data_IF_580922376462
#
_entry.id   IF_580922376462
#
_cell.length_a   1.000
_cell.length_b   1.000
_cell.length_c   1.000
_cell.angle_alpha   90.00
_cell.angle_beta   90.00
_cell.angle_gamma   90.00
#
_symmetry.space_group_name_H-M   'P 1'
#
loop_
_entity.id
_entity.type
_entity.pdbx_description
1 polymer ?
#
# COMPACT_ATOMS: atom_id res chain seq x y z
N UNK A 1 -16.70 31.57 17.03
CA UNK A 1 -15.74 31.08 16.04
C UNK A 1 -15.33 30.34 17.10
N UNK A 2 -14.20 31.21 18.30
CA UNK A 2 -13.10 30.51 19.17
C UNK A 2 -14.12 29.37 19.79
N UNK A 3 -15.30 29.66 20.66
CA UNK A 3 -16.31 28.49 21.35
C UNK A 3 -16.59 27.18 20.58
N UNK A 4 -16.37 27.28 18.91
CA UNK A 4 -16.89 26.34 18.18
C UNK A 4 -15.61 25.56 18.32
N UNK A 5 -14.28 26.18 17.79
CA UNK A 5 -13.12 25.62 17.31
C UNK A 5 -13.04 25.00 18.29
N UNK A 6 -12.94 25.23 19.91
CA UNK A 6 -13.00 24.81 21.26
C UNK A 6 -13.34 23.02 21.36
N UNK A 7 -14.67 23.27 20.92
CA UNK A 7 -15.66 21.88 20.69
C UNK A 7 -14.67 20.79 19.53
N UNK A 8 -14.54 21.23 18.22
CA UNK A 8 -13.77 20.69 17.31
C UNK A 8 -12.27 20.10 18.11
N UNK A 9 -11.65 21.16 18.33
CA UNK A 9 -10.52 20.56 19.25
C UNK A 9 -10.37 19.41 20.29
N UNK A 10 -11.75 19.59 21.04
CA UNK A 10 -12.09 18.17 21.95
C UNK A 10 -12.49 17.15 21.35
N UNK A 11 -13.35 17.39 20.26
CA UNK A 11 -13.79 16.09 19.49
C UNK A 11 -12.47 15.47 19.30
N UNK A 12 -11.75 16.41 18.38
CA UNK A 12 -10.31 15.07 17.72
C UNK A 12 -9.55 14.67 18.96
N UNK A 13 -9.59 15.60 19.90
CA UNK A 13 -8.45 14.74 20.98
C UNK A 13 -9.17 13.28 21.15
N UNK A 14 -10.51 12.92 21.28
CA UNK A 14 -11.52 11.90 21.80
C UNK A 14 -10.92 10.59 20.66
N UNK A 15 -10.99 11.47 19.46
CA UNK A 15 -10.89 10.72 18.53
C UNK A 15 -9.89 10.33 17.99
N UNK A 16 -8.40 11.22 18.31
CA UNK A 16 -6.30 10.83 18.39
C UNK A 16 -6.66 9.29 19.33
N UNK A 17 -7.18 9.42 20.81
CA UNK A 17 -7.56 8.17 21.49
C UNK A 17 -7.95 6.99 21.01
N UNK A 18 -9.08 7.39 20.59
CA UNK A 18 -9.72 6.25 20.00
C UNK A 18 -8.97 5.10 18.49
N UNK A 19 -8.24 5.53 17.98
CA UNK A 19 -7.29 5.40 17.01
C UNK A 19 -6.21 5.30 17.99
N UNK A 20 -5.81 5.76 18.78
CA UNK A 20 -5.04 4.95 19.63
C UNK A 20 -4.67 3.99 20.90
N UNK A 21 -5.97 3.79 20.95
CA UNK A 21 -7.06 2.53 21.52
C UNK A 21 -6.61 0.95 20.41
N UNK A 22 -7.41 1.52 18.77
CA UNK A 22 -7.76 0.70 18.15
C UNK A 22 -6.16 0.05 17.64
N UNK A 23 -4.95 1.31 17.52
CA UNK A 23 -3.89 0.38 17.03
C UNK A 23 -3.06 -0.30 18.20
N UNK A 24 -3.07 -0.09 19.35
CA UNK A 24 -2.59 -0.67 20.53
C UNK A 24 -3.52 -2.01 20.47
N UNK A 25 -4.59 -2.35 20.15
CA UNK A 25 -5.48 -3.58 19.79
C UNK A 25 -5.01 -4.42 19.03
N UNK A 26 -4.76 -3.75 17.69
CA UNK A 26 -4.17 -4.10 16.35
C UNK A 26 -3.15 -5.29 16.85
N UNK A 27 -2.18 -3.77 17.54
CA UNK A 27 -0.68 -4.11 17.48
C UNK A 27 -0.74 -5.82 18.80
N UNK A 28 -1.66 -5.87 20.13
CA UNK A 28 -1.32 -7.00 20.64
C UNK A 28 -2.18 -8.16 20.33
N UNK A 29 -3.00 -8.09 19.26
CA UNK A 29 -3.21 -8.87 19.00
C UNK A 29 -3.04 -9.60 17.19
N UNK A 30 -2.30 -8.81 16.79
CA UNK A 30 -1.78 -9.37 15.31
C UNK A 30 -1.34 -10.47 14.75
N UNK A 31 -0.68 -11.51 15.49
CA UNK A 31 -0.47 -12.68 15.36
C UNK A 31 -1.89 -13.61 14.77
N UNK A 32 -2.88 -13.94 16.10
CA UNK A 32 -4.38 -14.28 16.01
C UNK A 32 -4.80 -13.38 15.35
N UNK A 33 -4.86 -12.26 14.43
CA UNK A 33 -5.57 -11.32 13.10
C UNK A 33 -5.23 -12.07 12.31
N UNK A 34 -3.74 -12.23 11.96
CA UNK A 34 -3.36 -12.89 10.48
C UNK A 34 -3.33 -14.35 10.30
N UNK A 35 -3.67 -15.05 11.74
CA UNK A 35 -4.14 -16.91 11.50
C UNK A 35 -4.81 -16.68 10.88
N UNK A 36 -6.36 -15.86 11.13
CA UNK A 36 -7.37 -15.85 10.66
C UNK A 36 -7.46 -15.56 8.88
N UNK A 37 -6.35 -14.68 8.21
CA UNK A 37 -5.91 -14.37 6.75
C UNK A 37 -6.25 -15.64 6.19
N UNK A 38 -4.71 -16.30 6.61
CA UNK A 38 -3.48 -17.19 5.69
C UNK A 38 -4.66 -18.22 5.00
N UNK A 39 -5.58 -18.91 5.50
CA UNK A 39 -6.70 -20.22 4.96
C UNK A 39 -6.94 -20.33 3.57
N UNK A 40 -6.43 -18.69 2.69
CA UNK A 40 -7.11 -18.93 1.47
C UNK A 40 -6.22 -18.04 0.04
N UNK A 41 -4.99 -18.19 0.33
CA UNK A 41 -4.33 -18.06 -1.04
C UNK A 41 -2.74 -18.50 -1.17
N UNK A 42 -2.64 -19.20 -2.54
CA UNK A 42 -0.83 -19.30 -2.01
C UNK A 42 0.23 -17.83 -2.71
N UNK A 43 -0.63 -17.20 -3.03
CA UNK A 43 0.36 -15.79 -3.63
C UNK A 43 0.76 -14.93 -2.67
N UNK A 44 1.91 -14.48 -2.41
CA UNK A 44 2.79 -14.26 -1.43
C UNK A 44 2.09 -12.20 -1.35
N UNK A 45 2.12 -11.73 -2.28
CA UNK A 45 1.50 -10.37 -2.74
C UNK A 45 0.11 -10.23 -2.15
N UNK A 46 -0.67 -10.97 -2.91
CA UNK A 46 -2.39 -11.14 -2.15
C UNK A 46 -2.41 -11.29 -0.96
N UNK A 47 -1.50 -12.39 -0.38
CA UNK A 47 -1.58 -12.40 1.26
C UNK A 47 -1.31 -11.48 2.00
N UNK A 48 -0.01 -10.65 1.57
CA UNK A 48 0.06 -10.00 2.67
C UNK A 48 -0.75 -8.41 2.13
N UNK A 49 -1.42 -8.65 1.27
CA UNK A 49 -2.93 -7.15 0.92
C UNK A 49 -3.91 -7.87 1.61
N UNK A 50 -4.63 -8.91 1.47
CA UNK A 50 -5.47 -9.19 2.43
C UNK A 50 -5.27 -8.82 3.69
N UNK A 51 -4.09 -9.66 4.02
CA UNK A 51 -3.97 -9.18 5.52
C UNK A 51 -4.04 -7.72 5.86
N UNK A 52 -3.46 -7.14 5.40
CA UNK A 52 -3.21 -5.91 5.38
C UNK A 52 -4.91 -4.75 5.45
N UNK A 53 -6.19 -5.33 4.76
CA UNK A 53 -7.17 -5.39 4.33
C UNK A 53 -8.36 -5.68 5.67
N UNK A 54 -7.73 -6.67 6.00
CA UNK A 54 -8.66 -7.38 7.26
C UNK A 54 -7.97 -6.59 8.74
N UNK A 55 -6.78 -6.49 8.57
CA UNK A 55 -6.32 -5.49 10.01
C UNK A 55 -6.88 -3.95 10.11
N UNK A 56 -6.97 -3.10 8.78
CA UNK A 56 -7.63 -2.10 8.64
C UNK A 56 -8.88 -1.79 9.16
N UNK A 57 -10.16 -3.31 8.30
CA UNK A 57 -11.21 -3.39 8.73
C UNK A 57 -11.27 -3.64 10.79
N UNK A 58 -10.33 -4.43 10.66
CA UNK A 58 -11.00 -4.56 12.47
C UNK A 58 -10.65 -3.01 13.28
N UNK A 59 -9.40 -2.42 12.88
CA UNK A 59 -9.14 -1.43 13.05
C UNK A 59 -10.28 -0.20 13.89
N UNK A 60 -10.80 0.02 12.45
CA UNK A 60 -12.20 0.57 12.20
C UNK A 60 -13.27 0.17 13.32
N UNK A 61 -13.42 -1.29 13.50
CA UNK A 61 -14.15 -1.65 14.06
C UNK A 61 -14.18 -1.61 15.46
N UNK A 62 -12.77 -1.28 16.37
CA UNK A 62 -12.00 -0.94 17.19
C UNK A 62 -12.87 0.68 17.51
N UNK A 63 -11.98 1.46 17.00
CA UNK A 63 -12.24 2.89 16.68
C UNK A 63 -13.75 3.31 17.20
N UNK A 64 -14.48 2.77 16.31
CA UNK A 64 -16.09 2.72 16.82
C UNK A 64 -16.75 2.35 17.73
N UNK A 65 -15.79 0.86 18.24
CA UNK A 65 -16.41 0.75 19.23
C UNK A 65 -15.75 1.45 20.71
N UNK A 66 -14.71 2.08 20.59
CA UNK A 66 -14.24 2.91 21.42
C UNK A 66 -15.03 4.40 21.72
N UNK A 67 -15.19 4.60 20.62
CA UNK A 67 -16.16 6.09 20.18
C UNK A 67 -17.84 5.75 20.77
N UNK A 68 -18.33 4.54 20.45
CA UNK A 68 -19.66 4.35 21.12
C UNK A 68 -19.44 4.71 22.29
N UNK A 69 -18.40 4.10 23.70
CA UNK A 69 -18.14 3.90 24.52
C UNK A 69 -18.22 5.28 25.24
N UNK A 70 -17.40 6.01 24.78
CA UNK A 70 -17.09 6.73 25.47
C UNK A 70 -18.00 8.25 24.84
N UNK A 71 -19.17 7.94 23.94
CA UNK A 71 -20.42 8.66 23.48
C UNK A 71 -21.01 9.63 24.44
N UNK A 72 -21.12 8.97 26.02
CA UNK A 72 -21.66 9.67 26.58
C UNK A 72 -20.97 10.67 27.81
N UNK A 73 -20.09 9.89 27.71
CA UNK A 73 -18.56 10.35 28.74
C UNK A 73 -18.23 11.44 28.52
N UNK A 74 -18.67 12.95 29.82
CA UNK A 74 -18.09 14.34 29.53
C UNK A 74 -16.53 14.60 29.74
N UNK A 75 -16.63 14.77 28.60
CA UNK A 75 -14.82 14.56 27.82
C UNK A 75 -14.69 16.42 27.96
N UNK A 76 -15.41 17.08 28.10
CA UNK A 76 -15.28 18.95 28.07
C UNK A 76 -16.13 19.33 28.92
N UNK A 77 -14.95 20.33 29.68
CA UNK A 77 -15.45 20.78 30.78
C UNK A 77 -15.46 22.80 30.58
N UNK A 78 -16.16 23.79 30.38
CA UNK A 78 -16.63 24.77 30.31
C UNK A 78 -17.24 25.38 30.97
N UNK A 79 -16.34 25.81 32.65
CA UNK A 79 -16.50 26.82 33.36
C UNK A 79 -18.07 26.51 34.05
N UNK A 80 -19.42 26.46 33.12
CA UNK A 80 -20.48 26.62 33.92
C UNK A 80 -21.62 25.33 33.16
N UNK A 81 -20.44 24.58 32.47
CA UNK A 81 -21.37 23.53 32.01
C UNK A 81 -20.51 22.46 31.24
N UNK A 82 -20.24 20.80 31.46
CA UNK A 82 -19.61 19.81 31.11
C UNK A 82 -20.35 19.67 29.89
N UNK A 83 -19.70 19.12 28.87
CA UNK A 83 -20.19 18.24 27.59
C UNK A 83 -19.63 16.91 27.41
N UNK A 84 -20.63 16.24 27.19
CA UNK A 84 -20.37 15.09 26.75
C UNK A 84 -19.60 15.12 25.15
N UNK A 85 -18.56 13.67 25.18
CA UNK A 85 -18.53 13.86 23.45
C UNK A 85 -19.30 13.84 22.58
N UNK A 86 -20.70 13.08 22.68
CA UNK A 86 -21.49 13.53 21.45
C UNK A 86 -22.21 14.85 21.61
N UNK A 87 -22.12 15.78 22.78
CA UNK A 87 -22.33 16.79 22.12
C UNK A 87 -21.31 18.07 21.99
N UNK A 88 -20.38 17.57 22.24
CA UNK A 88 -19.32 17.77 21.24
C UNK A 88 -19.04 17.87 19.64
N UNK A 89 -19.47 16.93 19.60
CA UNK A 89 -19.36 16.53 17.92
C UNK A 89 -20.45 17.02 17.06
N UNK A 90 -22.01 17.03 18.18
CA UNK A 90 -22.87 18.31 17.51
C UNK A 90 -22.67 19.20 17.33
N UNK A 91 -21.69 20.20 18.04
CA UNK A 91 -21.29 21.46 18.17
C UNK A 91 -19.96 21.86 17.56
N UNK A 92 -19.08 21.05 16.75
CA UNK A 92 -17.85 21.29 16.31
C UNK A 92 -18.39 21.66 15.00
N UNK A 93 -17.35 22.48 14.13
CA UNK A 93 -17.72 23.05 13.01
C UNK A 93 -17.79 21.81 12.20
N UNK A 94 -18.36 21.68 11.51
CA UNK A 94 -18.02 20.86 9.77
C UNK A 94 -17.13 22.07 9.08
N UNK A 95 -16.09 21.21 9.65
CA UNK A 95 -14.70 22.07 8.30
C UNK A 95 -15.19 20.97 7.28
N UNK A 96 -15.91 22.10 6.30
CA UNK A 96 -16.46 21.77 4.97
C UNK A 96 -14.72 21.17 3.95
N UNK A 97 -15.03 20.87 2.77
CA UNK A 97 -14.28 20.47 1.61
C UNK A 97 -13.09 21.48 1.77
N UNK A 98 -13.40 22.58 1.87
CA UNK A 98 -12.93 23.69 1.58
C UNK A 98 -11.79 24.09 2.74
N UNK A 99 -11.67 23.69 3.48
CA UNK A 99 -10.75 24.33 4.98
C UNK A 99 -9.90 22.87 5.19
N UNK A 100 -10.21 21.42 4.88
CA UNK A 100 -9.73 20.46 4.80
C UNK A 100 -8.05 20.12 3.65
N UNK A 101 -8.30 20.98 2.79
CA UNK A 101 -7.06 20.65 1.39
C UNK A 101 -7.55 19.78 0.99
N UNK A 102 -7.06 20.33 -0.20
CA UNK A 102 -7.01 18.86 -1.14
C UNK A 102 -5.73 18.06 -0.94
N UNK A 103 -5.17 16.71 -1.27
CA UNK A 103 -4.31 15.93 -1.69
C UNK A 103 -3.61 15.30 -2.72
N UNK A 104 -1.90 15.75 -3.22
CA UNK A 104 -2.01 15.34 -4.58
C UNK A 104 -0.52 14.85 -4.21
N UNK A 105 -0.30 13.41 -4.52
CA UNK A 105 0.61 12.47 -5.10
C UNK A 105 1.06 11.68 -5.63
N UNK A 106 1.94 11.43 -5.82
CA UNK A 106 2.38 10.54 -6.80
C UNK A 106 3.35 9.37 -6.57
N UNK A 107 2.53 8.38 -6.66
CA UNK A 107 2.79 6.93 -6.32
C UNK A 107 3.69 6.41 -7.10
N UNK A 108 4.95 5.11 -6.99
CA UNK A 108 5.92 4.86 -7.36
C UNK A 108 5.96 3.46 -7.28
N UNK A 109 5.75 2.43 -8.48
CA UNK A 109 5.83 0.90 -8.06
C UNK A 109 7.32 0.41 -7.96
N UNK A 110 7.73 0.09 -7.48
CA UNK A 110 9.68 -0.23 -7.48
C UNK A 110 9.45 -1.85 -8.18
N UNK A 111 10.06 -1.43 -9.30
CA UNK A 111 10.29 -2.19 -10.12
C UNK A 111 11.19 -3.52 -9.92
N UNK A 112 11.99 -3.17 -9.10
CA UNK A 112 13.16 -3.62 -8.54
C UNK A 112 12.83 -4.87 -7.42
N UNK A 113 11.71 -4.12 -6.66
CA UNK A 113 10.96 -4.98 -5.20
C UNK A 113 10.05 -6.13 -5.74
N UNK A 114 9.18 -5.63 -7.09
CA UNK A 114 8.79 -6.91 -8.09
C UNK A 114 9.46 -7.77 -8.38
N UNK A 115 10.82 -7.74 -9.22
CA UNK A 115 11.98 -8.73 -9.45
C UNK A 115 12.51 -9.73 -8.47
N UNK A 116 12.58 -8.81 -7.53
CA UNK A 116 12.87 -9.76 -6.25
C UNK A 116 11.76 -10.65 -5.71
N UNK A 117 10.91 -10.05 -5.50
CA UNK A 117 9.71 -11.10 -4.94
C UNK A 117 9.19 -12.61 -6.32
N UNK A 118 9.39 -11.89 -7.20
CA UNK A 118 9.35 -12.84 -8.88
C UNK A 118 10.20 -13.80 -8.39
N UNK A 119 11.34 -13.47 -8.23
CA UNK A 119 13.08 -14.76 -7.85
C UNK A 119 12.44 -15.36 -6.41
N UNK A 120 11.63 -14.99 -5.30
CA UNK A 120 11.32 -15.52 -4.21
C UNK A 120 12.58 -14.79 -3.35
N UNK A 121 13.27 -13.63 -3.93
CA UNK A 121 14.13 -13.09 -2.74
C UNK A 121 15.66 -14.18 -3.28
N UNK A 122 16.21 -14.17 -4.44
CA UNK A 122 16.59 -15.52 -4.69
C UNK A 122 18.33 -14.52 -3.94
N UNK A 123 18.95 -15.03 -3.41
CA UNK A 123 20.40 -15.09 -3.06
C UNK A 123 21.75 -15.05 -3.92
N UNK A 124 21.29 -15.85 -5.04
CA UNK A 124 21.81 -15.57 -6.83
C UNK A 124 22.71 -14.02 -6.70
N UNK A 125 24.27 -14.56 -6.71
CA UNK A 125 25.22 -13.44 -7.02
C UNK A 125 25.07 -12.91 -8.16
N UNK A 126 25.23 -13.34 -9.15
CA UNK A 126 24.74 -12.88 -10.31
C UNK A 126 23.83 -12.09 -10.47
N UNK A 127 22.79 -12.72 -10.24
CA UNK A 127 21.06 -11.98 -10.09
C UNK A 127 21.61 -10.43 -9.42
N UNK A 128 21.66 -10.70 -8.05
CA UNK A 128 21.57 -9.75 -6.80
C UNK A 128 22.90 -8.57 -8.01
N UNK A 129 23.88 -9.02 -8.36
CA UNK A 129 24.79 -7.55 -8.98
C UNK A 129 24.24 -7.12 -10.34
N UNK A 130 23.31 -7.85 -11.25
CA UNK A 130 22.71 -7.73 -12.15
C UNK A 130 21.82 -6.37 -11.77
N UNK A 131 20.97 -6.98 -11.17
CA UNK A 131 20.26 -6.01 -10.01
C UNK A 131 20.82 -4.16 -10.13
N UNK A 132 22.10 -4.83 -8.91
CA UNK A 132 22.68 -3.27 -8.58
C UNK A 132 22.93 -2.73 -9.63
N UNK A 133 23.69 -3.08 -10.67
CA UNK A 133 24.09 -2.70 -11.67
C UNK A 133 23.31 -1.75 -13.05
N UNK A 134 22.31 -2.56 -12.95
CA UNK A 134 21.13 -2.10 -13.72
C UNK A 134 20.25 -0.81 -13.04
N UNK A 135 20.25 -0.38 -11.83
CA UNK A 135 19.98 0.13 -10.71
C UNK A 135 20.75 1.72 -10.75
N UNK A 136 22.57 0.96 -11.13
CA UNK A 136 23.10 2.36 -11.22
C UNK A 136 23.20 2.54 -12.38
N UNK A 137 22.64 2.18 -13.91
CA UNK A 137 22.53 2.10 -15.77
C UNK A 137 22.23 3.45 -15.49
N UNK A 138 20.47 3.07 -14.25
CA UNK A 138 18.78 3.76 -14.33
C UNK A 138 19.31 5.02 -14.38
N UNK A 139 20.52 5.24 -13.32
CA UNK A 139 20.40 6.71 -12.73
C UNK A 139 20.96 7.46 -14.16
N UNK A 140 21.86 7.27 -14.82
CA UNK A 140 21.84 7.97 -15.89
C UNK A 140 21.25 7.62 -17.18
N UNK A 141 20.07 6.91 -17.22
CA UNK A 141 19.18 6.66 -18.58
C UNK A 141 18.20 6.88 -18.38
N UNK A 142 17.17 7.02 -19.45
CA UNK A 142 15.98 6.60 -19.45
C UNK A 142 15.40 5.48 -19.90
N UNK A 143 16.31 4.47 -19.86
CA UNK A 143 15.87 2.99 -20.74
C UNK A 143 15.20 2.38 -19.49
N UNK A 144 14.06 1.77 -19.69
CA UNK A 144 13.33 0.69 -19.15
C UNK A 144 14.25 0.09 -18.21
N UNK A 145 13.78 -0.65 -16.84
CA UNK A 145 14.65 -0.64 -15.87
C UNK A 145 15.17 -2.15 -16.24
N UNK A 146 13.89 -2.87 -16.99
CA UNK A 146 13.64 -4.42 -16.96
C UNK A 146 15.08 -4.81 -18.12
N UNK A 147 15.30 -3.68 -18.83
CA UNK A 147 16.14 -4.31 -20.26
C UNK A 147 17.36 -3.82 -20.04
N UNK A 148 17.98 -2.62 -18.78
CA UNK A 148 19.05 -2.61 -18.26
C UNK A 148 19.30 -3.47 -17.47
N UNK A 149 18.31 -3.78 -16.76
CA UNK A 149 18.71 -5.50 -16.03
C UNK A 149 18.99 -6.92 -17.10
N UNK A 150 18.50 -6.63 -18.35
CA UNK A 150 18.45 -7.40 -19.07
C UNK A 150 19.93 -7.68 -19.77
N UNK A 151 20.43 -6.37 -20.05
CA UNK A 151 22.01 -6.11 -20.55
C UNK A 151 22.90 -6.26 -19.19
N UNK A 152 22.04 -5.87 -18.28
CA UNK A 152 23.27 -6.56 -16.71
C UNK A 152 23.50 -7.75 -16.63
N UNK A 153 22.47 -8.75 -16.75
CA UNK A 153 22.33 -10.10 -16.70
C UNK A 153 23.32 -10.59 -17.45
N UNK A 154 22.88 -10.86 -19.03
CA UNK A 154 23.33 -11.08 -20.04
C UNK A 154 25.01 -11.06 -19.91
N UNK A 155 25.46 -10.25 -19.57
CA UNK A 155 26.86 -9.51 -19.48
C UNK A 155 27.83 -10.61 -17.86
N UNK A 156 27.10 -11.01 -17.16
CA UNK A 156 27.19 -11.73 -16.19
C UNK A 156 26.90 -13.56 -16.24
N UNK A 157 26.59 -13.39 -16.74
CA UNK A 157 25.43 -15.07 -16.79
C UNK A 157 26.68 -16.07 -17.82
N UNK A 158 26.10 -17.10 -17.18
CA UNK A 158 27.27 -18.14 -17.42
C UNK A 158 27.39 -18.80 -18.78
N UNK A 159 26.72 -18.31 -19.59
CA UNK A 159 26.14 -18.59 -21.12
C UNK A 159 24.95 -17.73 -21.35
N UNK A 160 24.99 -17.43 -22.96
CA UNK A 160 24.17 -16.92 -23.52
C UNK A 160 22.67 -16.90 -23.34
N UNK A 161 21.74 -16.23 -23.42
CA UNK A 161 20.29 -16.53 -23.21
C UNK A 161 19.96 -17.63 -22.01
N UNK A 162 20.79 -17.73 -20.93
CA UNK A 162 20.76 -18.96 -19.71
C UNK A 162 20.82 -18.43 -18.49
N UNK A 163 20.28 -19.14 -17.85
CA UNK A 163 20.46 -18.61 -16.45
C UNK A 163 19.71 -17.97 -15.11
N UNK A 164 18.37 -17.12 -16.12
CA UNK A 164 17.08 -16.51 -15.51
C UNK A 164 15.87 -17.63 -15.13
N UNK A 165 15.94 -18.51 -15.96
CA UNK A 165 14.99 -19.71 -15.74
C UNK A 165 15.26 -20.92 -14.79
N UNK A 166 16.24 -21.20 -13.98
CA UNK A 166 16.58 -21.71 -12.11
C UNK A 166 15.97 -20.81 -11.34
N UNK A 167 16.21 -19.33 -11.18
CA UNK A 167 16.02 -17.99 -10.69
C UNK A 167 14.53 -18.01 -10.49
N UNK A 168 13.57 -17.79 -11.47
CA UNK A 168 12.03 -17.30 -11.39
C UNK A 168 11.45 -18.69 -11.84
N UNK A 169 11.77 -19.84 -11.40
CA UNK A 169 11.14 -21.44 -11.43
C UNK A 169 10.40 -21.53 -10.05
N UNK A 170 9.83 -20.30 -9.69
CA UNK A 170 9.67 -20.52 -8.36
C UNK A 170 7.35 -20.60 -8.11
N UNK A 171 7.12 -20.91 -7.28
CA UNK A 171 5.64 -21.62 -7.47
C UNK A 171 4.99 -21.00 -8.16
N UNK A 172 4.51 -19.10 -7.63
CA UNK A 172 3.83 -18.58 -8.64
C UNK A 172 3.91 -18.53 -10.16
N UNK A 173 5.51 -18.82 -10.66
CA UNK A 173 5.65 -18.59 -11.89
C UNK A 173 5.67 -19.88 -12.52
N UNK A 174 5.45 -21.29 -11.93
CA UNK A 174 6.03 -22.67 -12.22
C UNK A 174 4.82 -22.88 -13.62
N UNK A 175 3.84 -22.01 -13.88
CA UNK A 175 3.06 -22.28 -15.12
C UNK A 175 3.64 -21.68 -16.30
N UNK A 176 4.47 -20.32 -16.14
CA UNK A 176 4.83 -19.33 -16.87
C UNK A 176 6.23 -19.83 -17.30
N UNK A 177 7.25 -19.81 -16.28
CA UNK A 177 8.62 -20.33 -16.40
C UNK A 177 8.81 -21.93 -16.53
N UNK A 178 9.41 -22.55 -17.59
CA UNK A 178 9.94 -23.70 -17.05
C UNK A 178 11.14 -23.71 -16.81
N UNK A 179 11.80 -25.10 -16.68
CA UNK A 179 13.90 -24.65 -16.77
C UNK A 179 14.06 -24.43 -17.73
N UNK A 180 13.62 -25.07 -19.14
CA UNK A 180 14.11 -25.45 -20.37
C UNK A 180 13.60 -23.71 -21.25
N UNK A 181 13.19 -22.85 -20.28
CA UNK A 181 12.70 -21.32 -20.51
C UNK A 181 14.47 -20.31 -21.00
N UNK A 182 14.20 -19.80 -22.27
CA UNK A 182 15.05 -18.94 -22.35
C UNK A 182 15.02 -17.66 -21.44
N UNK A 183 16.17 -16.75 -21.14
CA UNK A 183 16.25 -15.91 -20.65
C UNK A 183 15.50 -14.76 -21.15
N UNK A 184 15.20 -15.04 -22.78
CA UNK A 184 14.30 -13.59 -23.21
C UNK A 184 12.56 -14.36 -22.89
N UNK A 185 12.29 -15.58 -22.53
CA UNK A 185 10.79 -15.68 -22.23
C UNK A 185 10.74 -15.42 -21.11
N UNK A 186 11.89 -15.83 -20.28
CA UNK A 186 11.54 -15.19 -18.32
C UNK A 186 10.91 -13.59 -18.69
N UNK A 187 12.35 -12.58 -19.00
CA UNK A 187 11.87 -11.66 -19.11
C UNK A 187 10.23 -11.16 -19.56
N UNK A 188 10.14 -11.70 -20.88
CA UNK A 188 8.66 -11.29 -21.36
C UNK A 188 8.04 -11.75 -20.08
N UNK A 189 7.93 -12.81 -19.39
CA UNK A 189 6.97 -12.71 -18.61
C UNK A 189 7.15 -12.51 -17.42
N UNK A 190 8.24 -11.68 -16.89
CA UNK A 190 8.62 -10.87 -15.80
C UNK A 190 7.82 -9.21 -16.11
N UNK A 191 8.14 -8.57 -17.52
CA UNK A 191 7.35 -7.79 -17.93
C UNK A 191 5.90 -8.11 -17.85
N UNK A 192 5.23 -9.18 -18.00
CA UNK A 192 3.43 -9.03 -18.20
C UNK A 192 3.47 -8.93 -16.15
N UNK A 193 4.09 -9.56 -15.42
CA UNK A 193 4.00 -9.59 -14.17
C UNK A 193 3.82 -8.06 -13.45
N UNK A 194 5.17 -7.38 -13.67
CA UNK A 194 5.18 -6.03 -13.22
C UNK A 194 4.26 -5.28 -13.88
N UNK A 195 3.59 -5.35 -15.35
CA UNK A 195 2.35 -4.72 -15.46
C UNK A 195 1.34 -4.83 -14.99
N UNK A 196 0.86 -6.55 -14.45
CA UNK A 196 -0.23 -7.02 -13.51
C UNK A 196 0.16 -6.25 -12.86
N UNK A 197 1.28 -6.32 -12.08
CA UNK A 197 1.23 -5.44 -10.23
C UNK A 197 1.05 -4.42 -10.44
N UNK A 198 1.09 -3.56 -11.63
CA UNK A 198 0.86 -1.58 -11.48
C UNK A 198 -0.58 -1.94 -11.54
N UNK A 199 -1.56 -3.09 -12.72
CA UNK A 199 -2.94 -2.65 -12.71
C UNK A 199 -3.62 -2.91 -11.29
N UNK A 200 -3.03 -4.18 -10.66
CA UNK A 200 -3.70 -4.68 -9.02
C UNK A 200 -3.51 -3.18 -8.57
N UNK A 201 -2.21 -2.81 -8.11
CA UNK A 201 -2.13 -1.85 -7.25
C UNK A 201 -2.30 -0.20 -7.73
N UNK A 202 -3.53 0.08 -8.95
CA UNK A 202 -4.16 1.18 -9.23
C UNK A 202 -5.98 0.33 -8.73
N UNK A 203 -5.86 -0.80 -9.35
CA UNK A 203 -7.50 -1.22 -8.70
C UNK A 203 -7.52 -0.99 -7.08
N UNK A 204 -6.70 -1.40 -6.29
CA UNK A 204 -6.48 -1.40 -5.19
C UNK A 204 -6.44 0.24 -4.31
N UNK A 205 -6.02 1.25 -5.28
CA UNK A 205 -5.59 2.68 -4.63
C UNK A 205 -7.42 3.10 -4.68
N UNK A 206 -7.76 2.88 -6.26
CA UNK A 206 -9.08 3.16 -6.61
C UNK A 206 -10.27 2.64 -5.41
N UNK A 207 -9.80 1.66 -4.62
CA UNK A 207 -11.27 1.09 -4.48
C UNK A 207 -11.19 1.75 -2.71
N UNK A 208 -10.02 1.89 -2.60
CA UNK A 208 -10.04 2.43 -0.99
C UNK A 208 -9.98 3.57 -1.00
N UNK A 209 -9.92 4.76 -1.89
CA UNK A 209 -10.27 6.04 -2.11
C UNK A 209 -11.82 6.20 -1.83
N UNK A 210 -12.74 5.01 -2.84
CA UNK A 210 -14.29 5.22 -3.14
C UNK A 210 -14.85 4.40 -1.58
N UNK A 211 -13.63 3.88 -1.02
CA UNK A 211 -14.38 3.66 0.33
C UNK A 211 -14.08 4.57 1.10
N UNK A 212 -13.49 5.93 1.30
CA UNK A 212 -12.98 7.19 2.66
C UNK A 212 -14.28 8.29 1.38
N UNK A 213 -15.25 7.90 0.57
CA UNK A 213 -15.93 8.59 0.62
C UNK A 213 -15.69 9.54 -0.60
N UNK A 214 -14.65 10.00 -1.12
CA UNK A 214 -14.28 11.07 -1.25
C UNK A 214 -14.93 11.38 -2.59
N UNK A 215 -15.70 12.29 -2.95
CA UNK A 215 -16.31 13.05 -3.97
C UNK A 215 -15.55 13.44 -5.02
N UNK A 216 -15.29 12.81 -6.46
CA UNK A 216 -14.17 12.94 -7.83
C UNK A 216 -13.06 12.60 -7.35
N UNK A 217 -12.49 11.66 -6.98
CA UNK A 217 -10.88 11.53 -7.20
C UNK A 217 -10.42 11.50 -8.62
N UNK A 218 -8.96 11.88 -8.65
CA UNK A 218 -8.66 12.06 -10.20
C UNK A 218 -7.36 11.13 -9.74
N UNK A 219 -7.48 9.79 -10.78
CA UNK A 219 -6.30 9.04 -10.29
C UNK A 219 -6.07 8.47 -11.89
N UNK A 220 -4.92 8.50 -12.03
CA UNK A 220 -4.20 8.12 -13.26
C UNK A 220 -2.89 7.91 -13.27
N UNK A 221 -2.58 6.64 -14.19
CA UNK A 221 -1.75 5.47 -14.48
C UNK A 221 -0.95 6.74 -15.48
N UNK A 222 0.57 7.05 -14.92
CA UNK A 222 1.58 6.95 -15.97
C UNK A 222 2.23 5.88 -16.40
N UNK A 223 1.99 5.61 -17.73
CA UNK A 223 2.19 4.67 -18.79
C UNK A 223 3.84 4.16 -18.43
N UNK A 224 4.48 5.06 -19.07
CA UNK A 224 6.03 5.03 -19.45
C UNK A 224 7.00 4.62 -17.72
N UNK A 225 6.29 5.01 -16.17
CA UNK A 225 7.11 4.56 -14.94
C UNK A 225 6.75 3.90 -14.08
N UNK A 226 5.77 3.33 -14.29
CA UNK A 226 5.13 2.53 -13.37
C UNK A 226 4.46 3.64 -12.01
N UNK A 227 4.24 4.54 -12.34
CA UNK A 227 3.63 5.90 -11.64
C UNK A 227 2.33 6.30 -11.69
N UNK A 228 1.59 5.99 -10.32
CA UNK A 228 0.35 6.62 -10.69
C UNK A 228 -0.17 8.31 -9.60
N UNK A 229 -0.20 8.77 -10.14
CA UNK A 229 -1.03 10.28 -9.89
C UNK A 229 -2.23 10.05 -8.92
N UNK A 230 -2.51 10.37 -7.83
CA UNK A 230 -3.60 10.52 -7.03
C UNK A 230 -3.61 11.73 -6.93
N UNK A 231 -5.02 12.60 -7.09
CA UNK A 231 -5.48 14.09 -6.60
C UNK A 231 -7.00 13.45 -6.35
N UNK A 232 -6.71 14.33 -4.91
CA UNK A 232 -8.38 13.71 -3.93
C UNK A 232 -8.42 15.21 -3.72
N UNK A 233 -9.80 15.62 -4.27
CA UNK A 233 -10.72 17.28 -3.63
C UNK A 233 -10.71 16.75 -2.05
N UNK A 234 -10.20 17.97 -1.06
CA UNK A 234 -10.53 17.66 0.11
C UNK A 234 -11.17 16.50 0.56
N UNK A 235 -10.88 16.01 2.01
CA UNK A 235 -11.85 14.82 2.26
C UNK A 235 -12.29 15.96 3.57
#
# INVERSE_FOLDING_TARGET
CIYQLSFTWKAGEVEEDAIEYADIYIENNKDELISKVQQSSNDSLINLMLVSEYLEEEKEKKEKYFLDSVSSEKVYNLLVKEYTYKECQEREINLGLDLKGGMNVTLEISVIDVIKALSNYSPDSAFNKAITTAYEMQKNSQDNFIDLFTIAYENLAPSPDKGLSAIFSTPDLREKVQFSSTNKQVIAVINAEVEDAIDRSFNILRSRIDRFGVSQPNIQRLETSGRILVELPGI
#
